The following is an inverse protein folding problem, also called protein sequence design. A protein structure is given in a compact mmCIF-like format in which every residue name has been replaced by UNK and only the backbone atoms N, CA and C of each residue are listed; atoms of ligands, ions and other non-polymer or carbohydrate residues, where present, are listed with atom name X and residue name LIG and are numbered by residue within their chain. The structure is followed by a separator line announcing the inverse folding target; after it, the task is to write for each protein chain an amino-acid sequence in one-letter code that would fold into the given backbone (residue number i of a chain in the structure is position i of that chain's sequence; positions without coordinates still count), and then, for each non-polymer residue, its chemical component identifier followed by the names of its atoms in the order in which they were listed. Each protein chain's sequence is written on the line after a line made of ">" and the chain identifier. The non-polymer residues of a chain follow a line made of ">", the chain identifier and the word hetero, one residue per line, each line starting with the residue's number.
data_IF_492505224049
#
_entry.id   IF_492505224049
#
_cell.length_a   1.000
_cell.length_b   1.000
_cell.length_c   1.000
_cell.angle_alpha   90.00
_cell.angle_beta   90.00
_cell.angle_gamma   90.00
#
_symmetry.space_group_name_H-M   'P 1'
#
loop_
_entity.id
_entity.type
_entity.pdbx_description
1 polymer ?
#
# COMPACT_ATOMS: atom_id res chain seq x y z
N UNK A 1 20.79 0.87 -1.12
CA UNK A 1 19.77 0.91 -0.12
C UNK A 1 19.99 0.95 1.13
N UNK A 2 19.40 1.82 1.99
CA UNK A 2 20.48 1.84 3.50
C UNK A 2 19.57 0.37 3.61
N UNK A 3 20.76 -0.36 4.72
CA UNK A 3 20.41 -1.36 5.08
C UNK A 3 18.89 -1.65 6.06
N UNK A 4 18.35 -2.67 5.55
CA UNK A 4 17.35 -3.13 6.85
C UNK A 4 17.23 -4.24 7.75
N UNK A 5 18.66 -4.79 7.95
CA UNK A 5 19.23 -5.92 8.47
C UNK A 5 18.50 -6.28 9.81
N UNK A 6 18.01 -7.27 10.61
CA UNK A 6 17.48 -7.11 11.55
C UNK A 6 16.17 -6.18 11.90
N UNK A 7 15.42 -5.54 10.81
CA UNK A 7 14.21 -5.10 10.98
C UNK A 7 13.53 -6.36 10.43
N UNK A 8 11.65 -6.11 11.18
CA UNK A 8 11.03 -6.79 10.72
C UNK A 8 9.57 -5.97 9.94
N UNK A 9 9.46 -6.25 9.10
CA UNK A 9 8.18 -5.73 8.02
C UNK A 9 7.11 -6.54 7.72
N UNK A 10 6.04 -6.05 7.90
CA UNK A 10 4.72 -6.19 7.42
C UNK A 10 4.25 -5.80 6.32
N UNK A 11 4.00 -6.37 5.42
CA UNK A 11 3.13 -5.94 4.27
C UNK A 11 1.74 -6.26 4.10
N UNK A 12 0.67 -5.57 3.98
CA UNK A 12 -0.58 -6.04 3.47
C UNK A 12 -0.83 -6.41 1.92
N UNK A 13 -1.58 -7.09 1.70
CA UNK A 13 -1.95 -7.41 -0.08
C UNK A 13 -0.40 -7.99 -0.55
N UNK A 14 0.35 -8.24 0.17
CA UNK A 14 2.09 -8.36 -0.27
C UNK A 14 1.93 -9.77 -1.40
N UNK A 15 1.07 -10.87 -1.81
CA UNK A 15 0.62 -11.47 -2.55
C UNK A 15 1.29 -11.19 -4.34
N UNK A 16 0.61 -10.09 -4.21
CA UNK A 16 0.90 -9.55 -6.02
C UNK A 16 1.16 -7.74 -6.31
N UNK A 17 1.29 -7.47 -7.53
CA UNK A 17 1.32 -6.25 -7.82
C UNK A 17 2.16 -5.38 -7.03
N UNK A 18 2.14 -4.57 -6.68
CA UNK A 18 2.69 -2.77 -5.53
C UNK A 18 3.45 -3.77 -3.87
N UNK A 19 3.27 -4.51 -3.53
CA UNK A 19 2.79 -5.50 -2.69
C UNK A 19 3.67 -6.26 -2.15
N UNK A 20 3.75 -7.31 -3.55
CA UNK A 20 4.42 -8.21 -3.59
C UNK A 20 6.20 -7.49 -4.13
N UNK A 21 6.32 -6.43 -5.54
CA UNK A 21 7.43 -5.69 -5.23
C UNK A 21 7.78 -5.42 -4.28
N UNK A 22 7.26 -4.24 -3.16
CA UNK A 22 7.47 -4.03 -2.11
C UNK A 22 8.33 -4.83 -0.93
N UNK A 23 7.67 -5.93 -0.90
CA UNK A 23 8.06 -7.33 0.10
C UNK A 23 9.36 -7.85 -0.39
N UNK A 24 9.55 -7.61 -1.82
CA UNK A 24 10.75 -8.29 -2.13
C UNK A 24 12.08 -6.96 -2.35
N UNK A 25 11.60 -5.59 -1.96
CA UNK A 25 12.54 -4.77 -2.42
C UNK A 25 12.77 -4.60 -0.69
N UNK A 26 12.23 -4.85 0.22
CA UNK A 26 12.63 -4.78 1.67
C UNK A 26 13.25 -6.13 2.13
N UNK A 27 12.52 -7.23 1.76
CA UNK A 27 14.06 -8.26 1.81
C UNK A 27 15.35 -8.19 1.25
N UNK A 28 15.15 -7.64 0.29
CA UNK A 28 16.72 -7.47 -0.33
C UNK A 28 17.23 -6.46 0.07
N UNK A 29 16.68 -5.22 0.92
CA UNK A 29 17.10 -4.60 1.76
C UNK A 29 17.88 -5.29 3.39
N UNK A 30 16.90 -6.73 3.23
CA UNK A 30 17.66 -7.27 4.52
C UNK A 30 16.71 -7.78 5.53
N UNK A 31 15.62 -7.12 5.55
CA UNK A 31 14.35 -7.20 6.75
C UNK A 31 13.59 -8.67 6.38
N UNK A 32 13.34 -9.31 7.68
CA UNK A 32 12.04 -10.19 7.93
C UNK A 32 10.79 -9.78 7.55
N UNK A 33 10.25 -10.39 6.40
CA UNK A 33 8.78 -10.41 5.82
C UNK A 33 7.95 -11.12 6.75
N UNK A 34 6.54 -10.54 7.26
CA UNK A 34 5.38 -10.73 7.22
C UNK A 34 4.49 -10.61 5.79
N UNK A 35 4.49 -11.67 5.48
CA UNK A 35 3.59 -11.10 3.86
C UNK A 35 2.18 -11.23 3.97
N UNK A 36 0.95 -10.67 4.46
CA UNK A 36 -0.19 -10.55 4.54
C UNK A 36 -0.77 -11.40 3.13
N UNK A 37 -1.60 -12.06 3.07
CA UNK A 37 -2.81 -12.20 1.88
C UNK A 37 -4.12 -12.40 2.35
N UNK A 38 -5.05 -11.58 1.35
CA UNK A 38 -6.74 -12.41 1.44
C UNK A 38 -6.84 -13.82 1.02
N UNK A 39 -6.86 -14.14 -0.14
CA UNK A 39 -7.14 -15.15 -0.94
C UNK A 39 -6.34 -16.12 -1.40
N UNK A 40 -4.79 -15.42 -1.88
CA UNK A 40 -4.32 -15.62 -3.08
C UNK A 40 -2.71 -16.38 -2.00
N UNK A 41 -3.54 -17.53 -1.53
CA UNK A 41 -2.45 -18.39 -0.89
C UNK A 41 -1.04 -18.88 -1.33
N UNK A 42 -1.15 -19.07 -2.94
CA UNK A 42 -0.33 -19.84 -3.98
C UNK A 42 0.88 -18.98 -3.75
N UNK A 43 0.40 -17.58 -4.49
CA UNK A 43 1.48 -16.65 -4.80
C UNK A 43 2.30 -16.12 -3.28
N UNK A 44 1.48 -15.79 -1.91
CA UNK A 44 1.96 -15.71 -1.08
C UNK A 44 3.33 -16.39 -0.52
N UNK A 45 3.07 -18.24 -0.58
CA UNK A 45 3.84 -19.00 -0.15
C UNK A 45 5.04 -18.87 -1.40
N UNK A 46 4.53 -19.16 -2.58
CA UNK A 46 5.76 -18.63 -3.64
C UNK A 46 6.81 -17.26 -3.49
N UNK A 47 6.00 -16.30 -3.01
CA UNK A 47 6.66 -15.52 -2.66
C UNK A 47 7.78 -15.79 -1.67
N UNK A 48 7.05 -16.10 -0.16
CA UNK A 48 8.12 -16.68 0.79
C UNK A 48 9.18 -17.61 0.13
N UNK A 49 9.05 -18.59 -0.17
CA UNK A 49 9.42 -19.38 -1.06
C UNK A 49 11.07 -18.83 -1.93
N UNK A 50 10.31 -17.92 -2.78
CA UNK A 50 11.46 -17.32 -3.31
C UNK A 50 12.25 -16.17 -2.20
N UNK A 51 11.85 -15.52 -1.55
CA UNK A 51 12.70 -14.92 -0.77
C UNK A 51 13.96 -15.54 0.46
N UNK A 52 12.81 -17.19 1.09
CA UNK A 52 13.84 -17.38 1.42
C UNK A 52 15.14 -18.55 0.30
N UNK A 53 14.68 -18.66 -0.35
CA UNK A 53 15.48 -19.03 -1.89
C UNK A 53 17.08 -18.34 -1.96
N UNK A 54 16.76 -16.88 -1.60
CA UNK A 54 17.51 -15.49 -1.90
C UNK A 54 18.73 -15.33 -0.90
N UNK A 55 18.59 -16.38 0.49
CA UNK A 55 18.91 -16.34 2.18
C UNK A 55 18.16 -14.82 2.51
N UNK A 56 16.94 -14.70 2.30
CA UNK A 56 16.27 -13.67 3.40
C UNK A 56 15.45 -14.59 4.39
N UNK A 57 14.44 -13.79 5.47
CA UNK A 57 13.26 -14.37 5.99
C UNK A 57 12.65 -13.97 5.83
N UNK A 58 10.72 -15.04 5.51
CA UNK A 58 9.70 -14.31 5.27
C UNK A 58 8.50 -15.39 5.48
N UNK A 59 7.42 -14.88 6.33
CA UNK A 59 6.82 -15.67 6.40
C UNK A 59 5.21 -15.40 6.11
N UNK A 60 4.13 -16.29 5.57
CA UNK A 60 3.15 -15.83 5.50
C UNK A 60 1.90 -15.77 5.78
N UNK A 61 1.02 -14.69 6.26
CA UNK A 61 -0.21 -14.89 7.10
C UNK A 61 -1.73 -14.55 6.58
N UNK A 62 -2.64 -14.85 6.60
CA UNK A 62 -3.99 -14.79 5.73
C UNK A 62 -4.82 -14.10 7.08
N UNK A 63 -5.52 -13.20 6.67
CA UNK A 63 -6.29 -12.25 7.39
C UNK A 63 -7.46 -11.53 5.80
N UNK A 64 -9.02 -11.92 6.36
CA UNK A 64 -10.35 -11.28 5.56
C UNK A 64 -10.02 -9.36 6.03
N UNK A 65 -9.15 -8.65 5.53
CA UNK A 65 -9.16 -7.37 6.19
C UNK A 65 -10.86 -6.17 5.16
N UNK A 66 -12.21 -7.12 4.82
CA UNK A 66 -12.82 -6.66 4.77
C UNK A 66 -14.19 -6.91 5.75
N UNK A 67 -13.72 -7.95 6.46
CA UNK A 67 -14.55 -8.05 7.86
C UNK A 67 -14.01 -7.29 8.88
N UNK A 68 -14.82 -6.89 9.46
CA UNK A 68 -14.26 -5.87 11.25
C UNK A 68 -13.18 -6.59 11.96
N UNK A 69 -13.17 -7.68 11.95
CA UNK A 69 -12.38 -8.66 13.23
C UNK A 69 -11.06 -8.90 12.22
N UNK A 70 -10.99 -8.41 10.87
CA UNK A 70 -9.89 -8.92 9.87
C UNK A 70 -8.27 -7.79 10.67
N UNK A 71 -8.45 -6.93 11.20
CA UNK A 71 -7.53 -6.39 11.55
C UNK A 71 -6.83 -6.88 12.81
N UNK A 72 -7.81 -7.37 13.60
CA UNK A 72 -7.72 -7.72 14.94
C UNK A 72 -7.19 -9.17 14.97
N UNK A 73 -7.49 -10.18 14.12
CA UNK A 73 -7.06 -10.79 13.69
C UNK A 73 -5.22 -11.54 12.97
N UNK A 74 -5.37 -10.51 12.16
CA UNK A 74 -4.14 -9.75 11.27
C UNK A 74 -3.04 -9.38 12.68
N UNK A 75 -3.47 -8.72 13.15
CA UNK A 75 -2.25 -8.16 14.43
C UNK A 75 -2.12 -9.52 15.24
N UNK A 76 -3.10 -10.44 15.67
CA UNK A 76 -2.58 -11.43 16.77
C UNK A 76 -1.79 -12.42 16.00
N UNK A 77 -1.71 -12.24 14.44
CA UNK A 77 -0.79 -13.45 13.69
C UNK A 77 0.46 -12.97 13.74
N UNK A 78 0.40 -11.27 13.38
CA UNK A 78 1.30 -10.98 13.12
C UNK A 78 2.47 -10.98 14.94
N UNK A 79 2.02 -10.61 15.63
CA UNK A 79 2.28 -10.85 16.83
C UNK A 79 3.02 -11.85 17.41
N UNK A 80 2.33 -12.83 17.09
CA UNK A 80 2.83 -14.42 17.52
C UNK A 80 4.27 -14.82 16.46
N UNK A 81 4.43 -14.41 15.05
CA UNK A 81 5.59 -14.42 14.39
C UNK A 81 6.87 -13.42 14.92
N UNK A 82 6.57 -11.78 15.01
CA UNK A 82 7.43 -11.21 15.48
C UNK A 82 7.92 -10.49 17.14
N UNK A 83 6.69 -11.45 18.14
CA UNK A 83 6.86 -11.04 18.80
C UNK A 83 6.71 -9.88 19.48
N UNK A 84 7.61 -8.97 20.36
CA UNK A 84 7.04 -7.42 20.44
C UNK A 84 7.55 -6.11 19.90
N UNK A 85 7.67 -6.55 18.40
CA UNK A 85 8.64 -6.21 17.68
C UNK A 85 8.50 -6.11 16.11
N UNK A 86 7.45 -4.82 16.04
CA UNK A 86 7.34 -4.33 14.76
C UNK A 86 8.22 -3.29 14.05
N UNK A 87 8.94 -3.14 13.23
CA UNK A 87 10.32 -2.03 12.43
C UNK A 87 8.97 -1.27 11.38
N UNK A 88 8.28 -2.22 10.68
CA UNK A 88 7.83 -1.63 9.16
C UNK A 88 6.83 -2.18 8.97
N UNK A 89 5.81 -1.07 8.79
CA UNK A 89 4.18 -1.68 8.55
C UNK A 89 4.15 -1.10 7.42
N UNK A 90 3.47 -1.61 6.28
CA UNK A 90 2.99 -1.08 4.67
C UNK A 90 1.66 -1.97 4.39
N UNK A 91 1.02 -0.93 4.28
CA UNK A 91 -0.71 -1.02 4.43
C UNK A 91 -0.94 -0.82 2.95
N UNK A 92 -0.91 -1.73 2.52
CA UNK A 92 -1.05 -2.14 0.95
C UNK A 92 -2.27 -2.45 0.21
N UNK A 93 -2.62 -3.59 1.53
CA UNK A 93 -3.96 -4.07 0.71
C UNK A 93 -5.60 -2.95 0.21
N UNK A 94 -5.54 -3.37 -0.64
CA UNK A 94 -6.74 -2.31 -1.57
C UNK A 94 -7.42 -2.53 -2.39
N UNK A 95 -8.53 -2.46 -2.50
CA UNK A 95 -9.62 -2.74 -3.96
C UNK A 95 -9.93 -1.07 -4.81
N UNK A 96 -10.33 -0.82 -5.48
CA UNK A 96 -10.76 -0.33 -6.37
C UNK A 96 -12.30 -0.95 -7.21
N UNK A 97 -13.21 0.51 -7.25
CA UNK A 97 -14.66 -0.27 -8.44
C UNK A 97 -13.99 1.58 -9.07
N UNK A 98 -14.51 1.13 -10.31
CA UNK A 98 -14.76 2.31 -11.12
C UNK A 98 -16.38 1.89 -12.06
N UNK A 99 -17.05 3.04 -11.94
CA UNK A 99 -17.87 2.87 -12.17
C UNK A 99 -18.69 4.64 -12.60
N UNK A 100 -19.46 4.74 -13.36
CA UNK A 100 -20.27 6.17 -13.02
C UNK A 100 -21.21 6.66 -11.82
N UNK A 101 -21.12 7.25 -12.03
CA UNK A 101 -21.92 8.30 -10.49
C UNK A 101 -22.77 7.34 -9.83
N UNK A 102 -23.91 7.62 -10.90
CA UNK A 102 -25.19 6.89 -10.80
C UNK A 102 -25.27 5.63 -10.64
N UNK A 103 -24.41 4.53 -10.52
CA UNK A 103 -24.22 3.26 -10.62
C UNK A 103 -23.32 2.72 -9.43
N UNK A 104 -22.80 3.69 -8.83
CA UNK A 104 -22.21 3.19 -7.45
C UNK A 104 -23.53 2.76 -6.56
N UNK A 105 -23.09 2.00 -5.73
CA UNK A 105 -23.82 0.58 -4.96
C UNK A 105 -23.47 1.89 -3.22
N UNK A 106 -24.34 1.37 -2.38
CA UNK A 106 -24.06 1.68 -0.99
C UNK A 106 -23.12 0.62 -0.80
N UNK A 107 -23.26 -1.17 -1.28
CA UNK A 107 -22.27 -1.83 -1.14
C UNK A 107 -20.87 -1.56 -1.16
N UNK A 108 -20.94 -1.12 -3.13
CA UNK A 108 -19.23 -0.97 -3.09
C UNK A 108 -18.31 0.40 -2.55
N UNK A 109 -19.54 1.18 -1.99
CA UNK A 109 -19.05 2.26 -0.75
C UNK A 109 -18.84 1.72 0.34
N UNK A 110 -18.91 0.83 0.87
CA UNK A 110 -19.26 0.43 1.96
C UNK A 110 -17.62 -0.67 1.97
N UNK A 111 -17.64 -1.48 1.33
CA UNK A 111 -16.85 -2.56 0.49
C UNK A 111 -15.30 -1.72 0.28
N UNK A 112 -15.27 -0.49 0.15
CA UNK A 112 -14.28 0.43 -0.26
C UNK A 112 -13.59 0.89 0.96
N UNK A 113 -14.33 1.41 1.32
CA UNK A 113 -14.56 2.26 3.33
C UNK A 113 -13.81 0.85 4.03
N UNK A 114 -14.30 0.09 3.89
CA UNK A 114 -14.10 -0.86 4.66
C UNK A 114 -12.81 -1.70 4.79
N UNK A 115 -12.15 -2.37 3.55
CA UNK A 115 -10.91 -2.92 3.06
C UNK A 115 -10.10 -1.32 3.15
N UNK A 116 -10.24 -0.33 2.35
CA UNK A 116 -9.25 0.68 2.09
C UNK A 116 -9.11 1.91 3.13
N UNK A 117 -9.95 1.97 4.63
CA UNK A 117 -9.92 2.77 5.33
C UNK A 117 -10.02 2.41 6.92
N UNK A 118 -10.85 1.49 7.37
CA UNK A 118 -11.42 0.87 8.32
C UNK A 118 -10.24 -0.16 8.52
N UNK A 119 -9.84 -0.56 7.45
CA UNK A 119 -8.82 -1.68 7.90
C UNK A 119 -7.54 -1.31 8.73
N UNK A 120 -6.88 -0.55 7.53
CA UNK A 120 -5.48 0.12 7.76
C UNK A 120 -5.52 0.76 9.28
N UNK A 121 -6.95 1.88 10.11
CA UNK A 121 -6.86 2.26 11.04
C UNK A 121 -7.03 1.34 12.24
N UNK A 122 -7.69 0.21 11.61
CA UNK A 122 -7.45 -1.00 13.12
C UNK A 122 -6.43 -1.37 13.62
N UNK A 123 -5.83 -1.53 12.40
CA UNK A 123 -4.35 -2.33 11.80
C UNK A 123 -3.56 -1.69 12.39
N UNK A 124 -3.68 -0.60 12.56
CA UNK A 124 -2.55 0.07 13.01
C UNK A 124 -2.93 0.28 14.56
N UNK A 125 -3.77 0.64 15.11
CA UNK A 125 -4.24 0.43 16.43
C UNK A 125 -3.98 -0.39 16.93
N UNK A 126 -4.37 -2.00 16.74
CA UNK A 126 -3.90 -3.26 17.10
C UNK A 126 -2.27 -3.71 17.26
N UNK A 127 -1.26 -2.99 16.02
CA UNK A 127 -0.77 -3.26 16.26
C UNK A 127 0.70 -1.92 16.74
N UNK A 128 0.13 -1.20 17.47
CA UNK A 128 0.67 -0.03 18.33
C UNK A 128 1.83 -0.30 19.49
N UNK A 129 0.85 -1.22 19.63
CA UNK A 129 2.15 -1.57 20.75
C UNK A 129 3.49 -2.80 20.40
N UNK A 130 3.48 -2.47 19.27
CA UNK A 130 4.87 -3.32 18.49
C UNK A 130 5.71 -2.25 17.95
N UNK A 131 5.33 -1.17 17.70
CA UNK A 131 6.03 -0.24 17.43
C UNK A 131 6.86 0.42 18.45
N UNK A 132 8.19 1.01 18.14
CA UNK A 132 9.09 1.54 19.07
C UNK A 132 9.65 3.01 17.94
N UNK A 133 10.58 3.75 18.79
CA UNK A 133 11.35 4.34 18.33
C UNK A 133 11.92 3.87 16.97
N UNK A 134 12.08 4.44 15.71
CA UNK A 134 12.65 4.43 14.72
C UNK A 134 11.77 3.55 13.51
N UNK A 135 10.64 2.87 14.07
CA UNK A 135 9.57 2.45 13.43
C UNK A 135 8.80 3.13 12.56
N UNK A 136 8.32 3.06 11.39
CA UNK A 136 8.18 3.51 9.94
C UNK A 136 6.73 3.09 9.28
N UNK A 137 5.50 3.31 9.36
CA UNK A 137 4.02 3.07 8.81
C UNK A 137 4.14 3.81 7.67
N UNK A 138 4.23 3.11 6.50
CA UNK A 138 3.78 3.38 4.93
C UNK A 138 2.33 2.88 4.77
N UNK A 139 1.55 4.39 4.04
CA UNK A 139 -0.05 3.82 3.81
C UNK A 139 0.42 4.06 2.58
N UNK A 140 -0.21 3.25 1.22
CA UNK A 140 -0.54 3.60 -0.19
C UNK A 140 -1.82 4.34 -0.42
N UNK A 141 -1.39 5.72 -0.73
CA UNK A 141 -2.28 6.34 -1.34
C UNK A 141 -2.23 6.18 -2.68
N UNK A 142 -2.68 7.16 -3.58
CA UNK A 142 -3.04 7.26 -4.71
C UNK A 142 -3.00 8.45 -5.58
N UNK A 143 -2.47 8.81 -6.90
CA UNK A 143 -2.82 10.19 -7.60
C UNK A 143 -4.41 10.36 -7.46
N UNK A 144 -5.40 9.70 -7.27
CA UNK A 144 -6.88 9.89 -7.42
C UNK A 144 -6.84 10.35 -6.20
N UNK A 145 -6.54 10.38 -4.88
CA UNK A 145 -6.42 11.41 -4.02
C UNK A 145 -6.33 12.90 -4.38
N UNK A 146 -5.59 13.37 -5.15
CA UNK A 146 -5.21 14.69 -5.69
C UNK A 146 -6.00 15.12 -6.64
N UNK A 147 -6.32 14.51 -7.72
CA UNK A 147 -7.39 14.63 -8.50
C UNK A 147 -8.45 13.68 -9.16
N UNK A 148 -9.00 14.15 -10.24
CA UNK A 148 -10.57 13.24 -10.64
C UNK A 148 -9.24 12.41 -12.03
N UNK A 149 -9.67 11.20 -11.86
CA UNK A 149 -8.83 10.19 -12.66
C UNK A 149 -10.31 9.83 -13.84
N UNK A 150 -9.99 9.33 -15.76
CA UNK A 150 -11.32 9.28 -16.20
C UNK A 150 -11.41 10.23 -17.23
N UNK A 151 -12.30 10.00 -17.63
CA UNK A 151 -13.01 11.01 -18.36
C UNK A 151 -14.34 11.88 -17.83
N UNK A 152 -13.92 12.72 -16.83
CA UNK A 152 -14.95 13.39 -15.82
C UNK A 152 -16.08 14.29 -16.33
N UNK A 153 -15.70 14.98 -17.70
CA UNK A 153 -16.70 15.23 -18.25
C UNK A 153 -17.74 15.02 -19.34
N UNK A 154 -17.63 13.26 -19.40
CA UNK A 154 -18.37 12.46 -19.98
C UNK A 154 -19.52 11.83 -19.43
N UNK A 155 -20.61 12.38 -19.55
CA UNK A 155 -22.10 11.73 -18.63
C UNK A 155 -21.61 10.03 -18.93
N UNK A 156 -22.06 9.20 -17.53
CA UNK A 156 -21.81 7.61 -17.79
C UNK A 156 -20.51 7.09 -18.02
N UNK A 157 -19.52 8.05 -18.09
CA UNK A 157 -18.09 7.61 -18.30
C UNK A 157 -17.75 7.02 -16.70
N UNK A 158 -16.81 6.02 -16.55
CA UNK A 158 -16.97 5.11 -15.24
C UNK A 158 -15.59 5.96 -14.87
N UNK A 159 -15.72 6.46 -13.39
CA UNK A 159 -14.73 7.70 -12.72
C UNK A 159 -14.53 6.44 -11.22
N UNK A 160 -13.94 7.41 -10.70
CA UNK A 160 -13.20 6.43 -9.44
C UNK A 160 -13.61 7.23 -7.76
N UNK A 161 -14.42 7.81 -7.74
CA UNK A 161 -15.05 8.66 -6.35
C UNK A 161 -15.07 8.25 -5.18
N UNK A 162 -16.08 7.25 -4.92
CA UNK A 162 -16.07 6.89 -3.53
C UNK A 162 -13.94 5.96 -3.59
N UNK A 163 -13.40 5.05 -4.43
CA UNK A 163 -12.31 4.59 -4.64
C UNK A 163 -10.90 6.42 -4.07
N UNK A 164 -11.33 7.45 -4.76
CA UNK A 164 -10.58 8.69 -4.23
C UNK A 164 -10.79 9.32 -3.22
N UNK A 165 -12.03 8.94 -2.42
CA UNK A 165 -12.65 9.47 -1.29
C UNK A 165 -11.42 8.63 0.17
N UNK A 166 -11.43 7.31 0.04
CA UNK A 166 -10.78 6.14 0.52
C UNK A 166 -9.12 7.10 0.44
N UNK A 167 -8.72 6.99 -0.53
CA UNK A 167 -7.72 7.72 -0.46
C UNK A 167 -6.73 8.61 0.21
N UNK A 168 -7.38 9.76 -0.20
CA UNK A 168 -7.58 11.08 0.55
C UNK A 168 -8.12 10.72 1.99
N UNK A 169 -8.88 9.66 2.44
CA UNK A 169 -9.32 9.57 3.72
C UNK A 169 -7.79 8.80 4.52
N UNK A 170 -6.54 7.94 3.54
CA UNK A 170 -5.89 7.89 4.04
C UNK A 170 -4.89 8.78 4.12
N UNK A 171 -4.68 10.14 3.26
CA UNK A 171 -3.54 10.87 3.85
C UNK A 171 -3.92 11.92 4.68
N UNK A 172 -5.43 12.28 5.18
CA UNK A 172 -5.61 12.90 6.41
C UNK A 172 -5.36 12.18 7.50
N UNK A 173 -5.16 10.60 7.52
CA UNK A 173 -4.88 9.69 8.54
C UNK A 173 -3.24 9.93 8.91
N UNK A 174 -2.55 10.02 7.52
CA UNK A 174 -1.31 10.12 7.76
C UNK A 174 -0.45 11.37 8.59
N UNK A 175 -1.49 12.49 8.40
CA UNK A 175 -1.02 13.63 9.20
C UNK A 175 -1.11 13.59 10.54
N UNK A 176 -2.48 13.26 10.59
CA UNK A 176 -2.93 12.72 12.29
C UNK A 176 -2.31 11.80 13.06
N UNK A 177 -1.67 11.29 12.40
CA UNK A 177 -1.43 9.80 13.05
C UNK A 177 0.92 10.49 12.90
N UNK A 178 1.22 10.99 12.47
CA UNK A 178 2.44 11.56 11.92
C UNK A 178 2.77 12.36 13.53
N UNK A 179 1.99 13.23 13.54
CA UNK A 179 1.86 14.27 14.88
C UNK A 179 1.33 13.50 16.02
N UNK A 180 0.24 12.26 16.09
CA UNK A 180 0.37 11.69 17.27
C UNK A 180 1.64 10.83 17.68
N UNK A 181 2.27 10.26 17.01
CA UNK A 181 3.53 9.06 17.02
C UNK A 181 4.79 9.25 16.73
N UNK A 182 4.80 10.64 16.34
CA UNK A 182 5.78 11.63 16.29
C UNK A 182 7.17 11.34 17.38
N UNK A 183 6.02 12.29 18.45
CA UNK A 183 6.72 11.93 20.19
C UNK A 183 7.36 10.87 20.42
N UNK A 184 6.97 10.05 19.69
CA UNK A 184 7.23 7.92 19.98
C UNK A 184 8.78 7.88 19.42
N UNK A 185 8.84 8.77 18.78
CA UNK A 185 9.86 8.55 17.22
C UNK A 185 9.36 7.32 16.41
N UNK A 186 8.25 7.50 15.89
CA UNK A 186 7.60 6.55 14.52
C UNK A 186 7.27 7.27 13.79
N UNK A 187 7.13 7.49 12.74
CA UNK A 187 7.25 7.76 11.14
C UNK A 187 6.33 7.61 10.41
N UNK A 188 4.91 8.28 10.25
CA UNK A 188 4.19 8.24 9.29
C UNK A 188 3.88 8.48 8.28
N UNK A 189 4.12 7.92 6.71
CA UNK A 189 3.68 8.82 5.64
C UNK A 189 2.99 8.02 4.62
N UNK A 190 2.74 8.22 3.59
CA UNK A 190 1.74 7.95 3.01
C UNK A 190 2.88 8.00 1.18
N UNK A 191 3.01 6.86 0.30
CA UNK A 191 3.11 7.17 -0.94
C UNK A 191 1.92 7.18 -1.82
N UNK A 192 2.19 7.65 -3.22
CA UNK A 192 1.02 8.19 -3.73
C UNK A 192 1.33 7.30 -5.48
N UNK A 193 0.85 6.65 -5.47
CA UNK A 193 1.35 5.66 -7.20
C UNK A 193 0.45 6.52 -7.95
N UNK A 194 0.67 6.91 -9.10
CA UNK A 194 0.12 6.42 -10.49
C UNK A 194 -0.54 5.74 -10.60
N UNK A 195 -0.83 5.71 -12.30
CA UNK A 195 -1.00 4.33 -12.88
C UNK A 195 0.02 3.16 -12.84
N UNK A 196 0.19 2.04 -12.30
CA UNK A 196 1.20 1.31 -12.27
C UNK A 196 1.05 -0.25 -13.17
N UNK A 197 1.52 -0.78 -13.73
CA UNK A 197 1.26 -2.12 -14.44
C UNK A 197 1.21 -2.98 -13.14
N UNK A 198 -0.29 -3.64 -12.99
CA UNK A 198 -0.97 -4.19 -11.81
C UNK A 198 -2.01 -5.02 -12.67
N UNK A 199 -2.71 -5.97 -11.72
CA UNK A 199 -4.61 -6.34 -12.35
C UNK A 199 -5.06 -5.16 -11.89
N UNK A 200 -4.56 -4.22 -10.99
CA UNK A 200 -6.35 -3.15 -10.54
C UNK A 200 -5.89 -2.60 -11.82
N UNK A 201 -4.90 -2.17 -12.37
CA UNK A 201 -4.50 -1.25 -13.85
C UNK A 201 -5.00 -2.30 -15.48
N UNK A 202 -6.01 -3.15 -15.22
CA UNK A 202 -6.02 -3.76 -16.74
C UNK A 202 -6.19 -3.19 -17.90
N UNK A 203 -6.49 -2.09 -17.98
CA UNK A 203 -7.56 -1.51 -18.55
C UNK A 203 -5.76 -0.67 -19.51
N UNK A 204 -4.89 -0.58 -19.14
CA UNK A 204 -3.72 -0.17 -19.72
C UNK A 204 -3.08 -1.54 -20.51
N UNK A 205 -3.76 -2.60 -20.25
CA UNK A 205 -3.59 -4.04 -21.27
C UNK A 205 -4.03 -3.71 -23.24
N UNK A 206 -4.56 -3.23 -22.84
CA UNK A 206 -5.31 -2.20 -24.51
C UNK A 206 -4.38 -0.97 -24.80
N UNK A 207 -5.00 -1.11 -26.19
CA UNK A 207 -3.91 -0.15 -26.50
C UNK A 207 -4.46 1.42 -26.38
N UNK A 208 -5.45 1.60 -26.61
CA UNK A 208 -5.94 2.65 -26.21
C UNK A 208 -5.71 3.21 -24.67
N UNK A 209 -5.89 2.45 -23.64
CA UNK A 209 -5.34 2.48 -22.16
C UNK A 209 -4.29 2.84 -21.87
N UNK A 210 -3.50 2.25 -23.12
CA UNK A 210 -1.62 1.96 -22.93
C UNK A 210 -1.44 3.54 -22.90
N UNK A 211 -1.81 4.49 -24.76
CA UNK A 211 -1.83 5.39 -24.76
C UNK A 211 -2.37 6.71 -24.49
N UNK A 212 -3.68 6.34 -23.45
CA UNK A 212 -4.47 7.51 -23.03
C UNK A 212 -3.15 7.43 -21.69
N UNK A 213 -2.62 6.14 -20.85
CA UNK A 213 -1.67 6.13 -19.87
C UNK A 213 -0.77 7.32 -19.82
N UNK A 214 0.35 6.65 -21.08
CA UNK A 214 1.56 7.55 -21.53
C UNK A 214 1.26 8.60 -21.72
N UNK A 215 -0.11 9.24 -22.68
CA UNK A 215 0.07 11.07 -22.59
C UNK A 215 -0.16 11.40 -21.62
N UNK A 216 -0.67 10.89 -20.69
CA UNK A 216 -0.57 11.84 -19.22
C UNK A 216 0.49 12.07 -18.52
N UNK A 217 1.65 11.19 -18.49
CA UNK A 217 2.95 11.09 -17.95
C UNK A 217 3.82 11.87 -18.21
N UNK A 218 4.84 12.51 -17.74
CA UNK A 218 6.16 13.14 -18.10
C UNK A 218 6.87 12.53 -18.68
N UNK A 219 7.23 10.97 -17.78
CA UNK A 219 8.03 10.32 -18.43
C UNK A 219 7.19 9.20 -18.81
N UNK A 220 7.25 8.83 -20.54
CA UNK A 220 6.44 8.14 -21.36
C UNK A 220 6.61 6.63 -21.04
N UNK A 221 6.04 6.44 -20.26
CA UNK A 221 6.02 4.67 -20.25
C UNK A 221 4.96 4.85 -18.81
N UNK A 222 4.30 3.53 -18.85
CA UNK A 222 3.48 3.42 -17.80
C UNK A 222 4.61 2.73 -16.14
N UNK A 223 4.26 3.36 -15.44
CA UNK A 223 4.88 3.03 -13.86
C UNK A 223 4.67 0.99 -13.77
N UNK A 224 5.33 0.90 -13.03
CA UNK A 224 6.37 -0.82 -12.64
C UNK A 224 6.43 -0.66 -11.33
N UNK A 225 5.30 -2.20 -10.64
CA UNK A 225 5.86 -2.03 -9.22
C UNK A 225 6.48 -1.91 -8.61
N UNK A 226 8.11 -2.19 -9.47
CA UNK A 226 9.22 -1.63 -8.92
C UNK A 226 9.67 -0.25 -8.72
N UNK A 227 8.98 0.57 -9.35
CA UNK A 227 9.23 1.78 -9.65
C UNK A 227 8.64 2.17 -7.70
N UNK A 228 7.69 2.13 -7.67
CA UNK A 228 6.83 1.97 -6.35
C UNK A 228 7.41 1.59 -5.19
N UNK A 229 8.07 0.02 -5.41
CA UNK A 229 9.17 -0.33 -4.16
C UNK A 229 9.72 0.23 -4.07
N UNK A 230 10.50 0.53 -4.61
CA UNK A 230 12.15 1.23 -4.16
C UNK A 230 11.54 2.54 -3.64
N UNK A 231 10.89 3.52 -3.85
CA UNK A 231 10.50 4.39 -3.09
C UNK A 231 9.88 4.13 -1.24
N UNK A 232 8.75 2.41 -1.27
CA UNK A 232 8.34 2.71 -0.39
C UNK A 232 9.91 1.84 0.48
N UNK A 233 10.70 1.09 -0.12
CA UNK A 233 11.82 0.84 0.58
C UNK A 233 12.41 2.23 1.27
N UNK A 234 12.77 3.03 0.45
CA UNK A 234 13.52 4.33 0.92
C UNK A 234 13.11 4.89 1.78
N UNK A 235 11.54 5.19 1.73
CA UNK A 235 10.66 5.77 3.05
C UNK A 235 10.56 5.14 4.47
N UNK A 236 10.81 3.69 4.12
CA UNK A 236 11.03 2.87 5.32
C UNK A 236 12.12 2.62 6.02
N UNK A 237 13.28 3.12 5.33
CA UNK A 237 14.01 3.23 6.11
C UNK A 237 14.76 4.54 6.84
N UNK A 238 16.29 4.14 7.36
CA UNK A 238 16.46 5.18 7.77
C UNK A 238 17.11 6.31 7.18
N UNK A 239 17.26 6.49 5.76
CA UNK A 239 17.60 7.47 4.81
C UNK A 239 16.15 8.38 4.82
N UNK A 240 14.80 7.82 5.31
CA UNK A 240 14.09 8.87 5.47
C UNK A 240 13.59 9.52 6.73
N UNK A 241 14.89 9.21 7.44
CA UNK A 241 14.17 9.77 8.94
C UNK A 241 14.09 10.99 9.42
N UNK A 242 13.78 11.89 8.57
CA UNK A 242 13.46 12.91 8.55
C UNK A 242 11.82 13.54 7.83
N UNK A 243 11.69 12.30 7.17
CA UNK A 243 10.38 12.34 6.57
C UNK A 243 9.17 12.18 7.46
N UNK A 244 8.22 12.51 7.42
CA UNK A 244 7.12 12.22 8.24
C UNK A 244 5.39 13.23 7.86
N UNK A 245 4.81 12.55 8.06
CA UNK A 245 2.95 13.00 7.54
C UNK A 245 2.99 13.36 5.92
N UNK A 246 4.03 13.09 5.24
CA UNK A 246 3.92 13.50 3.82
C UNK A 246 3.20 12.30 3.17
N UNK A 247 2.68 13.03 1.94
CA UNK A 247 2.24 12.03 0.56
C UNK A 247 2.99 12.11 -0.10
N UNK A 248 3.71 11.24 -0.81
CA UNK A 248 5.29 10.99 -1.78
C UNK A 248 4.51 10.82 -3.00
N UNK A 249 3.82 11.38 -4.03
CA UNK A 249 3.84 10.93 -5.69
C UNK A 249 5.00 10.35 -6.26
N UNK A 250 4.13 9.07 -6.88
CA UNK A 250 5.16 8.23 -7.78
C UNK A 250 4.52 7.88 -8.89
N UNK A 251 4.18 8.92 -9.51
CA UNK A 251 3.20 8.83 -10.87
C UNK A 251 3.74 9.13 -12.05
N UNK A 252 5.32 9.35 -12.00
CA UNK A 252 5.77 9.49 -13.41
C UNK A 252 5.31 10.93 -14.29
N UNK A 253 5.07 12.00 -13.31
CA UNK A 253 4.73 13.12 -13.35
C UNK A 253 3.44 13.43 -14.10
N UNK A 254 2.34 12.64 -13.61
CA UNK A 254 1.17 12.22 -14.05
C UNK A 254 0.47 13.94 -13.54
N UNK A 255 -0.28 14.64 -14.46
CA UNK A 255 -0.92 15.82 -14.78
C UNK A 255 0.22 17.31 -14.19
N UNK A 256 1.55 16.90 -14.58
CA UNK A 256 2.20 18.30 -14.78
C UNK A 256 1.22 19.20 -15.65
#
# INVERSE_FOLDING_TARGET
>A
MASLTNKTALVTGASRGIGRATARALANAGAHLIIHYGRAAAEADALVAEIRAAGGRADATKADLSIPEGAATLAKQVRAIVGEHLDIFVSNAGIAKAAAIEDHTIEDFDNLFATNVRSPFFLVKELLPLFSEGSSIVLISSLAAHGALGNPGQPGAPSLPAYAATKGALETLVKHWAAALGPRGIRVNAVAPGVIETDMSNFTKTETGRSFTVAMQALKRIGQPSDVADVIAFVASDGARWITGASIPVDGGSKL
#
